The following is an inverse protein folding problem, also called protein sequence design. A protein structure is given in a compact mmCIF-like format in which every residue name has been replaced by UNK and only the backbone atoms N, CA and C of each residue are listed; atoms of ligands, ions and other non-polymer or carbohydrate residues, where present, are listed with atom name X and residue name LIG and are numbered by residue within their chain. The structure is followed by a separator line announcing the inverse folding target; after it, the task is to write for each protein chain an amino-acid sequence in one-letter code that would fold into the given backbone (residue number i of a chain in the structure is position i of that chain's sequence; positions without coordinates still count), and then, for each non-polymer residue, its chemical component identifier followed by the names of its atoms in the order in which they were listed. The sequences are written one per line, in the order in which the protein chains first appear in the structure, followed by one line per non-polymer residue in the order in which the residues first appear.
data_IF_941979522575
#
_entry.id   IF_941979522575
#
_cell.length_a   1.000
_cell.length_b   1.000
_cell.length_c   1.000
_cell.angle_alpha   90.00
_cell.angle_beta   90.00
_cell.angle_gamma   90.00
#
_symmetry.space_group_name_H-M   'P 1'
#
loop_
_entity.id
_entity.type
_entity.pdbx_description
1 polymer ?
#
# COMPACT_ATOMS: atom_id res chain seq x y z
N UNK A 1 25.12 24.58 -17.28
CA UNK A 1 25.97 25.70 -16.63
C UNK A 1 25.50 27.13 -16.18
N UNK A 2 25.12 27.78 -17.41
CA UNK A 2 24.18 28.78 -17.23
C UNK A 2 23.00 29.02 -16.50
N UNK A 3 21.96 27.84 -16.16
CA UNK A 3 20.96 28.04 -15.15
C UNK A 3 21.36 28.00 -13.51
N UNK A 4 22.36 27.39 -13.01
CA UNK A 4 23.49 27.35 -12.04
C UNK A 4 23.88 29.04 -11.61
N UNK A 5 24.24 30.08 -12.57
CA UNK A 5 24.54 31.15 -12.62
C UNK A 5 23.40 32.08 -12.37
N UNK A 6 22.56 31.87 -12.80
CA UNK A 6 21.13 32.38 -12.38
C UNK A 6 20.35 32.56 -11.12
N UNK A 7 20.62 31.72 -10.42
CA UNK A 7 20.23 31.44 -9.30
C UNK A 7 20.75 31.83 -8.27
N UNK A 8 22.02 32.11 -8.37
CA UNK A 8 23.17 32.59 -7.53
C UNK A 8 23.25 34.36 -7.39
N UNK A 9 22.60 34.98 -8.53
CA UNK A 9 22.11 36.32 -8.84
C UNK A 9 21.34 36.67 -8.13
N UNK A 10 20.25 35.70 -8.14
CA UNK A 10 18.55 36.23 -7.47
C UNK A 10 18.86 36.16 -6.10
N UNK A 11 19.65 35.61 -5.22
CA UNK A 11 20.03 35.71 -3.76
C UNK A 11 20.88 36.66 -3.55
N UNK A 12 21.70 37.25 -3.98
CA UNK A 12 22.56 38.52 -3.88
C UNK A 12 21.51 39.90 -4.00
N UNK A 13 20.66 39.36 -4.69
CA UNK A 13 19.39 41.30 -4.94
C UNK A 13 18.68 40.89 -3.90
N UNK A 14 18.04 40.06 -3.09
CA UNK A 14 17.14 39.91 -1.97
C UNK A 14 17.75 40.55 -0.58
N UNK A 15 18.98 40.58 -0.65
CA UNK A 15 20.11 40.60 0.87
C UNK A 15 20.01 42.42 1.05
N UNK A 16 20.19 43.32 -0.20
CA UNK A 16 19.80 44.67 -0.33
C UNK A 16 18.95 45.48 0.07
N UNK A 17 17.61 45.40 0.21
CA UNK A 17 16.54 46.00 0.67
C UNK A 17 16.07 46.10 1.78
N UNK A 18 16.99 45.81 2.75
CA UNK A 18 16.43 45.76 4.46
C UNK A 18 17.45 46.46 5.14
N UNK A 19 17.70 47.24 4.69
CA UNK A 19 18.81 47.95 5.38
C UNK A 19 18.75 50.00 5.17
N UNK A 20 17.19 50.34 4.77
CA UNK A 20 17.37 51.53 4.49
C UNK A 20 16.24 51.74 5.00
N UNK A 21 15.65 51.92 6.56
CA UNK A 21 14.44 52.47 7.15
C UNK A 21 14.78 52.63 8.83
N UNK A 22 15.91 53.55 9.23
CA UNK A 22 15.82 54.02 10.14
C UNK A 22 16.78 55.44 10.35
N UNK A 23 15.80 56.07 10.14
CA UNK A 23 15.76 57.88 10.90
C UNK A 23 15.31 59.02 10.12
N UNK A 24 15.13 59.76 11.47
CA UNK A 24 14.43 60.92 11.74
C UNK A 24 12.41 60.91 12.38
N UNK A 25 12.57 61.29 12.96
CA UNK A 25 12.76 63.02 13.93
C UNK A 25 11.95 63.28 15.59
N UNK A 26 12.36 63.23 16.26
CA UNK A 26 12.07 64.13 16.61
C UNK A 26 11.57 64.91 17.77
N UNK A 27 11.84 65.00 18.64
CA UNK A 27 10.96 65.92 20.10
C UNK A 27 10.42 66.67 20.34
N UNK A 28 9.39 66.41 21.62
CA UNK A 28 8.90 67.39 22.23
C UNK A 28 8.12 66.84 23.88
N UNK A 29 9.08 67.71 24.81
CA UNK A 29 9.05 67.30 26.15
C UNK A 29 7.42 68.06 26.25
N UNK A 30 6.71 67.14 27.48
CA UNK A 30 5.85 67.77 28.44
C UNK A 30 5.12 66.58 29.30
N UNK A 31 4.51 66.91 30.52
CA UNK A 31 5.26 66.53 31.73
C UNK A 31 4.88 65.51 33.02
N UNK A 32 5.23 65.03 33.55
CA UNK A 32 5.31 63.97 34.37
C UNK A 32 4.02 64.22 34.83
N UNK A 33 3.32 62.80 35.33
CA UNK A 33 1.99 62.71 36.52
C UNK A 33 2.81 61.35 37.47
N UNK A 34 3.21 61.37 38.27
CA UNK A 34 2.75 60.68 39.58
C UNK A 34 2.80 59.38 40.09
N UNK A 35 4.00 58.67 40.58
CA UNK A 35 4.05 57.51 40.90
C UNK A 35 2.48 56.43 41.34
N UNK A 36 2.09 55.81 40.65
CA UNK A 36 1.12 55.03 41.58
C UNK A 36 2.02 53.32 41.26
N UNK A 37 1.47 52.68 42.42
CA UNK A 37 2.30 51.73 43.16
C UNK A 37 1.45 50.48 41.78
N UNK A 38 2.85 49.62 41.35
CA UNK A 38 2.36 48.81 40.69
C UNK A 38 2.33 47.58 41.54
N UNK A 39 1.34 46.53 41.66
CA UNK A 39 0.77 45.82 42.49
C UNK A 39 1.43 44.45 41.17
N UNK A 40 2.32 43.77 41.97
CA UNK A 40 2.94 43.15 41.36
C UNK A 40 1.59 41.45 40.55
N UNK A 41 1.53 41.62 39.32
CA UNK A 41 0.47 40.44 39.58
C UNK A 41 1.46 39.11 39.67
N UNK A 42 0.93 37.86 40.56
CA UNK A 42 1.20 36.74 40.65
C UNK A 42 1.99 36.11 39.49
N UNK A 43 2.86 35.91 39.14
CA UNK A 43 3.42 34.95 38.19
C UNK A 43 2.71 33.66 38.38
N UNK A 44 2.24 33.51 36.99
CA UNK A 44 1.67 32.35 36.13
C UNK A 44 2.40 30.93 36.53
N UNK A 45 2.27 30.13 37.44
CA UNK A 45 2.78 28.98 38.07
C UNK A 45 2.40 28.32 36.56
N UNK A 46 3.62 28.09 35.39
CA UNK A 46 3.10 27.30 34.42
C UNK A 46 2.76 25.47 34.97
N UNK A 47 1.44 25.54 34.80
CA UNK A 47 0.78 24.01 35.02
C UNK A 47 1.77 22.88 33.97
N UNK A 48 2.26 21.92 34.94
CA UNK A 48 2.41 21.30 33.55
C UNK A 48 1.72 20.76 32.45
N UNK A 49 2.20 20.99 31.22
CA UNK A 49 1.76 20.79 30.51
C UNK A 49 1.57 19.00 30.16
N UNK A 50 0.08 18.35 30.20
CA UNK A 50 0.20 16.89 30.58
C UNK A 50 0.24 16.03 28.77
N UNK A 51 1.27 15.26 28.51
CA UNK A 51 2.01 15.11 27.79
C UNK A 51 0.58 14.64 26.51
N UNK A 52 0.84 15.20 26.19
CA UNK A 52 -0.72 14.45 25.02
C UNK A 52 -0.33 12.35 24.58
N UNK A 53 -1.46 11.98 24.09
CA UNK A 53 -1.60 10.38 24.17
C UNK A 53 -0.33 10.19 23.12
N UNK A 54 -0.21 10.98 21.85
CA UNK A 54 1.15 10.30 21.15
C UNK A 54 2.62 10.22 21.85
N UNK A 55 2.37 11.84 22.57
CA UNK A 55 4.02 11.65 23.20
C UNK A 55 4.04 10.58 24.47
N UNK A 56 3.31 10.21 25.01
CA UNK A 56 3.20 9.34 26.36
C UNK A 56 2.91 7.62 25.14
N UNK A 57 2.38 7.35 23.83
CA UNK A 57 2.94 6.48 22.79
C UNK A 57 4.26 6.01 22.56
N UNK A 58 4.45 7.11 22.00
CA UNK A 58 6.19 7.17 21.52
C UNK A 58 6.98 6.65 22.73
N UNK A 59 7.52 7.57 23.87
CA UNK A 59 7.87 6.92 24.85
C UNK A 59 7.77 5.62 25.11
N UNK A 60 6.68 5.17 25.41
CA UNK A 60 6.26 3.73 25.66
C UNK A 60 6.96 2.59 24.59
N UNK A 61 7.08 2.87 23.41
CA UNK A 61 6.86 2.77 22.47
C UNK A 61 8.44 2.40 22.37
N UNK A 62 9.25 3.91 22.59
CA UNK A 62 10.66 3.07 22.67
C UNK A 62 10.97 2.52 23.83
N UNK A 63 10.50 2.66 24.98
CA UNK A 63 10.81 1.61 26.04
C UNK A 63 10.99 0.15 25.76
N UNK A 64 9.89 -0.12 24.68
CA UNK A 64 10.06 -1.39 24.17
C UNK A 64 11.20 -1.87 22.67
N UNK A 65 11.69 -0.51 22.47
CA UNK A 65 12.97 -0.88 21.86
C UNK A 65 12.83 -1.39 20.31
N UNK A 66 11.79 -2.19 20.24
CA UNK A 66 11.96 -3.14 18.89
C UNK A 66 10.43 -3.16 18.56
N UNK A 67 10.61 -3.14 16.89
CA UNK A 67 9.05 -3.64 16.37
C UNK A 67 9.62 -4.84 14.94
N UNK A 68 8.74 -5.78 15.09
CA UNK A 68 9.06 -6.73 14.10
C UNK A 68 7.74 -6.62 12.81
N UNK A 69 7.93 -6.12 11.59
CA UNK A 69 7.45 -6.00 10.48
C UNK A 69 7.20 -7.47 9.46
N UNK A 70 5.05 -7.65 9.48
CA UNK A 70 5.23 -8.58 8.09
C UNK A 70 5.10 -7.64 6.88
N UNK A 71 5.91 -7.66 5.80
CA UNK A 71 5.75 -6.73 4.86
C UNK A 71 4.98 -7.63 3.56
N UNK A 72 4.28 -6.94 3.00
CA UNK A 72 3.35 -7.88 1.56
C UNK A 72 2.81 -7.11 0.50
N UNK A 73 3.41 -5.44 0.06
CA UNK A 73 3.82 -4.81 -0.62
C UNK A 73 5.66 -5.23 -1.06
N UNK A 74 5.66 -4.04 -1.78
CA UNK A 74 6.98 -4.23 -3.02
C UNK A 74 7.98 -4.25 -1.71
N UNK A 75 9.17 -4.76 -1.61
CA UNK A 75 10.05 -4.84 -0.76
C UNK A 75 10.93 -3.61 -0.67
N UNK A 76 11.09 -2.74 -1.56
CA UNK A 76 11.62 -1.53 -1.90
C UNK A 76 10.98 -0.55 -0.92
N UNK A 77 9.83 -0.14 -1.13
CA UNK A 77 8.61 0.22 -0.36
C UNK A 77 8.94 -0.13 1.31
N UNK A 78 8.58 -1.39 1.32
CA UNK A 78 8.57 -1.74 3.18
C UNK A 78 9.67 -1.29 3.92
N UNK A 79 10.86 -1.51 2.59
CA UNK A 79 12.57 -1.22 3.87
C UNK A 79 12.86 0.39 3.58
N UNK A 80 12.10 0.90 3.09
CA UNK A 80 12.55 2.57 3.33
C UNK A 80 11.03 2.60 4.71
N UNK A 81 10.33 2.22 4.42
CA UNK A 81 8.90 2.65 5.64
C UNK A 81 9.50 2.03 6.78
N UNK A 82 10.05 0.88 6.90
CA UNK A 82 10.89 0.70 8.07
C UNK A 82 11.92 1.50 8.61
N UNK A 83 12.82 1.63 7.42
CA UNK A 83 13.81 2.46 8.13
C UNK A 83 13.25 4.12 8.45
N UNK A 84 12.57 4.67 8.06
CA UNK A 84 11.55 5.95 8.06
C UNK A 84 11.34 5.86 9.52
N UNK A 85 10.87 4.65 9.95
CA UNK A 85 10.05 4.85 11.18
C UNK A 85 11.41 4.44 12.44
N UNK A 86 12.35 4.01 12.29
CA UNK A 86 13.62 3.79 12.91
C UNK A 86 14.31 5.23 12.88
N UNK A 87 14.32 5.73 12.13
CA UNK A 87 15.09 7.58 11.89
C UNK A 87 13.85 8.15 12.83
N UNK A 88 12.81 8.28 12.46
CA UNK A 88 11.71 9.17 13.55
C UNK A 88 11.79 8.81 14.79
N UNK A 89 11.71 7.34 15.40
CA UNK A 89 11.62 7.07 16.76
C UNK A 89 12.39 6.99 16.91
N UNK A 90 13.70 6.22 16.27
CA UNK A 90 14.88 5.24 17.61
C UNK A 90 14.61 4.19 17.71
N UNK A 91 13.75 3.28 17.35
CA UNK A 91 13.21 2.32 17.73
C UNK A 91 13.61 1.31 16.76
N UNK A 92 14.45 0.06 16.97
CA UNK A 92 14.78 -0.78 16.03
C UNK A 92 13.38 -1.77 15.13
N UNK A 93 14.10 -1.70 14.09
CA UNK A 93 12.89 -2.21 13.05
C UNK A 93 13.47 -3.89 12.08
N UNK A 94 12.93 -4.66 12.38
CA UNK A 94 13.25 -5.95 12.25
C UNK A 94 11.76 -6.28 10.64
N UNK A 95 12.21 -6.28 9.83
CA UNK A 95 11.25 -7.01 8.79
C UNK A 95 11.18 -7.95 7.75
N UNK A 96 10.11 -8.54 7.82
CA UNK A 96 9.92 -10.53 6.80
C UNK A 96 9.39 -9.79 5.79
N UNK A 97 9.67 -9.50 4.37
CA UNK A 97 8.60 -9.89 3.08
C UNK A 97 8.42 -11.18 2.81
N UNK A 98 6.62 -10.92 2.97
CA UNK A 98 5.56 -12.52 2.35
C UNK A 98 5.06 -11.67 1.30
N UNK A 99 4.51 -12.82 0.80
CA UNK A 99 3.16 -12.75 0.36
C UNK A 99 1.79 -12.74 1.10
N UNK A 100 0.83 -12.11 0.79
CA UNK A 100 -0.32 -11.91 1.91
C UNK A 100 -0.86 -13.00 2.31
N UNK A 101 -1.14 -14.43 1.78
CA UNK A 101 -1.49 -15.51 1.27
C UNK A 101 -0.05 -15.88 2.99
N UNK A 102 0.51 -15.88 2.67
CA UNK A 102 1.76 -16.38 3.77
C UNK A 102 1.73 -16.05 4.84
N UNK A 103 1.66 -14.60 4.66
CA UNK A 103 1.55 -14.27 6.13
C UNK A 103 0.26 -14.80 6.94
N UNK A 104 -0.71 -14.62 6.01
CA UNK A 104 -2.02 -15.37 6.88
C UNK A 104 -1.52 -16.64 7.28
N UNK A 105 -1.21 -17.70 6.57
CA UNK A 105 -0.92 -18.91 7.12
C UNK A 105 -0.23 -18.76 8.23
N UNK A 106 1.16 -17.75 8.36
CA UNK A 106 2.31 -17.72 9.30
C UNK A 106 1.37 -17.71 10.58
N UNK A 107 0.93 -16.73 10.44
CA UNK A 107 0.33 -15.89 11.68
C UNK A 107 -1.35 -16.93 11.53
N UNK A 108 -1.95 -17.63 11.44
CA UNK A 108 -2.87 -19.02 11.75
C UNK A 108 -2.14 -19.84 12.48
N UNK A 109 -0.85 -20.12 11.99
CA UNK A 109 0.12 -21.17 12.73
C UNK A 109 0.44 -20.87 13.74
N UNK A 110 1.03 -19.29 14.35
CA UNK A 110 1.80 -18.97 15.46
C UNK A 110 0.23 -18.77 16.61
N UNK A 111 -0.85 -18.74 16.34
CA UNK A 111 -2.36 -18.57 17.35
C UNK A 111 -1.66 -18.05 18.20
N UNK A 112 -2.16 -16.51 18.46
CA UNK A 112 -2.00 -16.39 20.00
C UNK A 112 -0.42 -15.66 20.46
N UNK A 113 0.38 -15.90 19.52
CA UNK A 113 1.81 -15.45 19.96
C UNK A 113 2.75 -15.79 18.78
N UNK A 114 2.56 -14.65 18.09
CA UNK A 114 2.67 -14.31 16.89
C UNK A 114 4.39 -13.75 16.88
N UNK A 115 4.99 -13.96 15.72
CA UNK A 115 6.77 -14.34 16.15
C UNK A 115 6.45 -12.38 15.07
N UNK A 116 5.94 -11.68 14.77
CA UNK A 116 5.47 -10.51 14.18
C UNK A 116 5.10 -9.95 15.11
N UNK A 117 4.76 -8.36 14.95
CA UNK A 117 3.89 -7.08 15.99
C UNK A 117 2.98 -6.73 14.96
N UNK A 118 3.46 -6.34 13.81
CA UNK A 118 2.65 -5.61 12.70
C UNK A 118 2.54 -6.33 11.15
N UNK A 119 1.26 -6.19 10.73
CA UNK A 119 1.59 -6.54 8.90
C UNK A 119 1.45 -5.09 8.37
N UNK A 120 1.88 -4.58 6.87
CA UNK A 120 2.08 -3.80 6.29
C UNK A 120 1.80 -4.33 4.86
N UNK A 121 0.94 -3.61 4.49
CA UNK A 121 0.41 -3.85 2.67
C UNK A 121 -0.15 -5.01 2.21
N UNK A 122 -0.51 -5.33 1.38
CA UNK A 122 -0.81 -6.57 0.57
C UNK A 122 -2.83 -6.60 0.91
N UNK A 123 -3.33 -7.51 -0.24
CA UNK A 123 -4.62 -7.33 -0.13
C UNK A 123 -5.65 -7.48 1.11
N UNK A 124 -6.43 -6.70 1.27
CA UNK A 124 -7.48 -6.65 2.63
C UNK A 124 -8.38 -8.40 3.15
N UNK A 125 -8.30 -8.98 1.73
CA UNK A 125 -9.19 -10.18 1.80
C UNK A 125 -8.86 -10.71 3.27
N UNK A 126 -7.10 -11.33 3.30
CA UNK A 126 -6.53 -12.09 4.06
C UNK A 126 -7.20 -11.22 5.73
N UNK A 127 -6.51 -9.95 5.67
CA UNK A 127 -6.73 -9.06 6.80
C UNK A 127 -8.43 -9.72 7.38
N UNK A 128 -9.57 -9.45 6.88
CA UNK A 128 -10.74 -10.24 6.88
C UNK A 128 -10.69 -11.20 7.46
N UNK A 129 -10.13 -12.08 7.19
CA UNK A 129 -10.11 -13.37 7.65
C UNK A 129 -9.46 -13.34 8.96
N UNK A 130 -8.17 -13.11 9.14
CA UNK A 130 -7.66 -12.96 10.44
C UNK A 130 -8.16 -11.85 11.27
N UNK A 131 -9.06 -11.09 11.24
CA UNK A 131 -9.77 -10.18 12.12
C UNK A 131 -11.14 -11.30 12.49
N UNK A 132 -11.68 -12.13 11.67
CA UNK A 132 -12.81 -12.74 11.85
C UNK A 132 -12.62 -14.31 13.10
N UNK A 133 -11.62 -14.35 12.75
CA UNK A 133 -10.24 -15.30 13.52
C UNK A 133 -9.48 -15.13 14.47
N UNK A 134 -9.96 -13.60 15.31
CA UNK A 134 -9.43 -13.30 16.08
C UNK A 134 -7.95 -12.92 16.17
N UNK A 135 -7.14 -12.99 15.33
CA UNK A 135 -6.09 -13.20 15.20
C UNK A 135 -5.12 -11.74 15.06
N UNK A 136 -6.14 -10.37 14.47
CA UNK A 136 -5.66 -9.12 14.69
C UNK A 136 -6.36 -8.21 16.35
N UNK A 137 -5.14 -7.30 16.67
CA UNK A 137 -5.76 -6.47 17.62
C UNK A 137 -6.45 -5.62 16.89
N UNK A 138 -7.40 -4.87 17.69
CA UNK A 138 -8.37 -3.66 17.43
C UNK A 138 -7.79 -2.23 17.81
N UNK A 139 -7.40 -1.51 17.18
CA UNK A 139 -6.63 0.19 17.74
C UNK A 139 -7.25 1.20 17.12
N UNK A 140 -7.92 1.77 18.13
CA UNK A 140 -8.23 2.82 17.34
C UNK A 140 -7.18 3.96 17.05
N UNK A 141 -7.03 4.52 15.68
CA UNK A 141 -5.96 5.20 15.20
C UNK A 141 -6.44 6.66 15.53
N UNK A 142 -5.69 7.65 15.67
CA UNK A 142 -6.20 9.12 15.56
C UNK A 142 -5.80 9.58 14.30
N UNK A 143 -4.92 8.88 13.16
CA UNK A 143 -4.57 9.41 11.69
C UNK A 143 -5.65 8.53 11.18
N UNK A 144 -6.33 7.96 11.42
CA UNK A 144 -7.91 7.01 10.61
C UNK A 144 -8.92 8.52 10.40
N UNK A 145 -8.69 9.52 10.99
CA UNK A 145 -9.29 10.63 10.33
C UNK A 145 -8.85 11.41 9.37
N UNK A 146 -7.75 10.60 8.80
CA UNK A 146 -7.47 11.01 7.24
C UNK A 146 -7.69 9.93 5.89
N UNK A 147 -8.25 8.85 6.39
CA UNK A 147 -8.91 7.93 5.07
C UNK A 147 -9.80 9.17 4.37
N UNK A 148 -9.94 8.30 3.38
CA UNK A 148 -10.79 8.97 1.80
C UNK A 148 -11.99 8.90 2.24
N UNK A 149 -12.55 7.35 3.10
CA UNK A 149 -13.88 7.01 2.97
C UNK A 149 -13.93 5.91 4.13
N UNK A 150 -15.07 5.64 4.64
CA UNK A 150 -15.43 4.04 5.64
C UNK A 150 -14.80 2.89 4.81
N UNK A 151 -14.72 3.08 3.92
CA UNK A 151 -14.73 1.49 3.13
C UNK A 151 -12.70 1.34 3.22
N UNK A 152 -11.89 2.01 3.27
CA UNK A 152 -11.32 2.36 3.40
C UNK A 152 -10.27 1.96 5.34
N UNK A 153 -11.15 1.50 6.34
CA UNK A 153 -11.09 0.89 7.52
C UNK A 153 -11.70 -0.76 7.43
N UNK A 154 -11.67 -1.26 8.36
CA UNK A 154 -12.61 -2.25 9.58
C UNK A 154 -13.07 -1.33 10.24
N UNK A 155 -14.56 -1.99 10.43
CA UNK A 155 -15.81 -1.20 11.19
C UNK A 155 -15.46 -1.14 13.16
N UNK A 156 -14.34 -2.14 12.98
CA UNK A 156 -14.25 -2.85 14.73
C UNK A 156 -12.56 -1.76 14.63
N UNK A 157 -11.62 -1.32 13.84
CA UNK A 157 -10.24 -1.35 14.24
C UNK A 157 -9.42 -2.01 14.11
N UNK A 158 -9.45 -3.16 13.34
CA UNK A 158 -8.91 -4.19 12.63
C UNK A 158 -7.66 -4.01 12.03
N UNK A 159 -8.06 -2.97 10.89
CA UNK A 159 -6.96 -3.03 9.83
C UNK A 159 -7.52 -1.83 9.48
N UNK A 160 -6.29 -0.75 8.97
CA UNK A 160 -6.57 0.15 7.96
C UNK A 160 -5.87 0.73 6.73
N UNK A 161 -6.52 1.07 5.70
CA UNK A 161 -5.93 0.89 4.04
C UNK A 161 -5.11 2.25 4.40
N UNK A 162 -4.41 1.99 3.31
CA UNK A 162 -2.64 2.90 3.24
C UNK A 162 -2.70 2.95 1.72
N UNK A 163 -3.38 2.26 0.80
CA UNK A 163 -3.32 2.40 -0.55
C UNK A 163 -4.15 1.68 -1.47
N UNK A 164 -4.61 1.54 -2.61
CA UNK A 164 -5.46 1.27 -3.69
C UNK A 164 -4.90 0.87 -4.87
N UNK A 165 -4.67 -0.58 -5.37
CA UNK A 165 -5.00 -1.14 -6.49
C UNK A 165 -5.27 -1.36 -7.40
N UNK A 166 -5.19 -1.30 -8.81
CA UNK A 166 -6.09 -1.84 -9.68
C UNK A 166 -5.63 -2.91 -10.23
N UNK A 167 -6.26 -4.56 -10.13
CA UNK A 167 -6.21 -5.03 -11.14
C UNK A 167 -6.09 -5.50 -13.06
N UNK A 168 -5.60 -5.64 -13.15
CA UNK A 168 -5.53 -5.62 -14.68
C UNK A 168 -4.46 -6.66 -15.61
N UNK A 169 -4.44 -6.53 -16.16
CA UNK A 169 -3.28 -7.03 -17.52
C UNK A 169 -1.93 -6.28 -17.38
N UNK A 170 -0.88 -6.72 -17.54
CA UNK A 170 0.55 -6.29 -18.07
C UNK A 170 0.56 -7.17 -19.57
N UNK A 171 1.17 -6.62 -20.59
CA UNK A 171 1.57 -7.72 -21.73
C UNK A 171 2.87 -6.86 -22.15
N UNK A 172 3.72 -8.04 -22.88
CA UNK A 172 4.51 -7.72 -23.42
C UNK A 172 4.78 -7.63 -25.18
N UNK A 173 4.41 -6.48 -25.77
CA UNK A 173 3.71 -6.03 -27.12
C UNK A 173 4.63 -6.50 -28.03
N UNK A 174 6.28 -6.39 -27.81
CA UNK A 174 6.92 -6.99 -28.69
C UNK A 174 7.08 -8.71 -29.25
N UNK A 175 6.57 -9.48 -27.65
CA UNK A 175 6.42 -10.53 -27.82
C UNK A 175 5.21 -11.06 -28.37
N UNK A 176 3.95 -10.51 -28.43
CA UNK A 176 2.78 -10.65 -28.79
C UNK A 176 2.90 -10.05 -30.44
N UNK A 177 3.38 -9.34 -30.82
CA UNK A 177 3.68 -8.56 -31.92
C UNK A 177 4.71 -9.72 -32.96
N UNK A 178 5.57 -10.29 -31.95
CA UNK A 178 6.21 -11.11 -33.21
C UNK A 178 5.57 -12.33 -33.39
N UNK A 179 4.38 -12.88 -32.69
CA UNK A 179 3.53 -13.67 -32.69
C UNK A 179 2.42 -13.63 -33.69
N UNK A 180 1.95 -12.11 -33.94
CA UNK A 180 0.89 -11.78 -34.87
C UNK A 180 -0.05 -12.10 -33.58
N UNK A 181 -0.09 -12.11 -32.22
CA UNK A 181 -1.07 -11.59 -31.32
C UNK A 181 -1.74 -10.45 -30.87
N UNK A 182 -3.11 -10.65 -31.02
CA UNK A 182 -3.53 -8.85 -30.58
C UNK A 182 -3.17 -9.17 -28.84
N UNK A 183 -3.27 -7.45 -28.72
CA UNK A 183 -3.26 -7.22 -26.95
C UNK A 183 -4.48 -7.69 -25.95
N UNK A 184 -4.89 -8.52 -25.47
CA UNK A 184 -5.97 -8.51 -24.69
C UNK A 184 -6.74 -7.36 -23.91
N UNK A 185 -7.85 -7.36 -24.87
CA UNK A 185 -8.51 -6.28 -24.05
C UNK A 185 -9.79 -6.17 -22.55
N UNK A 186 -10.07 -8.38 -22.76
CA UNK A 186 -10.90 -8.39 -21.75
C UNK A 186 -10.54 -9.25 -21.28
N UNK A 187 -11.28 -9.48 -20.12
CA UNK A 187 -10.82 -10.92 -19.44
C UNK A 187 -11.27 -11.96 -20.21
N UNK A 188 -12.54 -12.30 -20.81
CA UNK A 188 -12.86 -13.36 -22.02
C UNK A 188 -11.48 -13.35 -22.74
N UNK A 189 -10.70 -12.56 -23.24
CA UNK A 189 -9.80 -12.69 -24.49
C UNK A 189 -8.90 -13.95 -23.48
N UNK A 190 -8.05 -13.72 -22.53
CA UNK A 190 -7.70 -14.33 -21.93
C UNK A 190 -8.01 -15.85 -22.04
N UNK A 191 -9.35 -16.62 -22.40
CA UNK A 191 -9.08 -17.61 -22.47
C UNK A 191 -9.57 -17.85 -23.97
N UNK A 192 -8.77 -17.17 -24.82
CA UNK A 192 -8.80 -18.23 -26.31
C UNK A 192 -7.88 -18.67 -26.78
N UNK A 193 -7.76 -19.36 -27.63
CA UNK A 193 -6.51 -20.66 -27.92
C UNK A 193 -5.46 -19.70 -27.87
N UNK A 194 -5.33 -18.76 -28.99
CA UNK A 194 -4.36 -17.55 -29.13
C UNK A 194 -3.42 -17.41 -27.78
N UNK A 195 -3.89 -17.76 -26.76
CA UNK A 195 -3.21 -17.12 -25.19
C UNK A 195 -2.35 -18.24 -24.89
N UNK A 196 -2.44 -19.69 -25.34
CA UNK A 196 -2.05 -21.24 -24.87
C UNK A 196 -0.53 -21.07 -24.25
N UNK A 197 -0.54 -21.32 -23.28
CA UNK A 197 0.98 -20.64 -22.49
C UNK A 197 1.45 -19.49 -22.01
N UNK A 198 0.76 -18.52 -22.41
CA UNK A 198 1.20 -17.17 -22.62
C UNK A 198 0.75 -16.16 -20.98
N UNK A 199 0.02 -16.66 -20.51
CA UNK A 199 -0.40 -16.49 -19.52
C UNK A 199 0.13 -16.62 -18.08
N UNK A 200 1.10 -15.50 -17.07
CA UNK A 200 1.19 -15.94 -15.89
C UNK A 200 0.21 -15.46 -14.94
N UNK A 201 0.03 -16.23 -13.82
CA UNK A 201 -0.58 -15.54 -12.53
C UNK A 201 -0.28 -16.00 -11.28
N UNK A 202 -0.30 -15.49 -10.35
CA UNK A 202 0.36 -15.66 -9.06
C UNK A 202 -0.53 -17.12 -8.36
N UNK A 203 -0.45 -17.67 -7.47
CA UNK A 203 -0.19 -18.69 -6.57
C UNK A 203 -1.84 -18.98 -6.05
N UNK A 204 -3.15 -19.57 -6.07
CA UNK A 204 -4.27 -18.96 -5.43
C UNK A 204 -3.68 -18.95 -3.53
N UNK A 205 -3.22 -20.31 -3.45
CA UNK A 205 -2.64 -20.93 -2.12
C UNK A 205 -2.02 -19.67 -1.38
N UNK A 206 -0.98 -18.61 -2.58
CA UNK A 206 -0.12 -17.81 -1.39
C UNK A 206 -0.26 -16.71 -1.63
N UNK A 207 -0.99 -16.29 -2.65
CA UNK A 207 -1.05 -14.65 -3.08
C UNK A 207 -2.33 -14.07 -3.26
N UNK A 208 -2.15 -12.86 -2.31
CA UNK A 208 -3.59 -12.21 -2.01
C UNK A 208 -4.23 -12.00 -3.58
N UNK A 209 -3.44 -11.27 -4.57
CA UNK A 209 -3.64 -11.14 -5.84
C UNK A 209 -4.57 -12.08 -6.51
N UNK A 210 -4.15 -13.10 -6.37
CA UNK A 210 -5.10 -14.84 -7.14
C UNK A 210 -6.35 -14.91 -6.12
N UNK A 211 -6.08 -14.86 -4.72
CA UNK A 211 -7.13 -14.67 -4.45
C UNK A 211 -8.29 -13.92 -4.71
N UNK A 212 -8.02 -12.54 -4.30
CA UNK A 212 -8.39 -11.39 -5.71
C UNK A 212 -8.44 -11.65 -7.08
N UNK A 213 -8.26 -12.28 -8.15
CA UNK A 213 -8.84 -12.63 -8.91
C UNK A 213 -9.96 -13.72 -9.12
N UNK A 214 -9.96 -14.54 -8.27
CA UNK A 214 -11.02 -15.67 -7.69
C UNK A 214 -12.44 -15.32 -7.10
N UNK A 215 -11.97 -14.50 -6.51
CA UNK A 215 -13.53 -13.27 -5.60
C UNK A 215 -14.00 -12.33 -7.33
N UNK A 216 -13.00 -11.97 -7.80
CA UNK A 216 -13.51 -10.94 -9.11
C UNK A 216 -13.97 -11.50 -9.91
N UNK A 217 -13.52 -13.00 -10.28
CA UNK A 217 -14.29 -14.03 -11.71
C UNK A 217 -15.58 -14.13 -11.16
N UNK A 218 -15.50 -14.78 -9.76
CA UNK A 218 -17.07 -14.97 -8.95
C UNK A 218 -18.12 -13.85 -9.08
N UNK A 219 -17.66 -12.67 -8.40
CA UNK A 219 -18.64 -11.95 -8.40
C UNK A 219 -18.72 -11.17 -9.87
N UNK A 220 -17.95 -11.38 -10.80
CA UNK A 220 -18.31 -10.88 -12.10
C UNK A 220 -19.46 -11.76 -12.67
N UNK A 221 -18.79 -13.36 -12.87
CA UNK A 221 -19.89 -13.91 -13.97
C UNK A 221 -20.74 -14.80 -12.80
N UNK A 222 -20.92 -15.25 -11.79
CA UNK A 222 -21.67 -15.64 -11.23
C UNK A 222 -20.62 -16.68 -10.38
N UNK A 223 -20.97 -17.28 -9.16
CA UNK A 223 -20.21 -18.52 -8.62
C UNK A 223 -19.89 -19.83 -9.79
N UNK A 224 -20.67 -20.25 -10.16
CA UNK A 224 -20.13 -21.49 -11.04
C UNK A 224 -19.90 -20.77 -12.65
N UNK A 225 -20.15 -20.00 -13.56
CA UNK A 225 -19.28 -19.46 -13.95
C UNK A 225 -17.85 -18.68 -13.90
N UNK A 226 -17.93 -17.95 -12.79
CA UNK A 226 -16.61 -17.66 -12.50
C UNK A 226 -15.25 -18.90 -12.62
N UNK A 227 -16.11 -19.87 -11.49
CA UNK A 227 -15.43 -20.58 -11.23
C UNK A 227 -15.16 -22.03 -13.03
N UNK A 228 -16.24 -21.94 -13.72
CA UNK A 228 -15.31 -22.52 -15.16
C UNK A 228 -14.94 -21.70 -15.91
N UNK A 229 -15.09 -20.04 -15.83
CA UNK A 229 -14.11 -19.22 -16.33
C UNK A 229 -12.46 -19.48 -15.90
N UNK A 230 -11.95 -19.49 -14.89
CA UNK A 230 -10.71 -20.03 -14.50
C UNK A 230 -10.44 -21.49 -14.38
N UNK A 231 -11.26 -22.56 -14.83
CA UNK A 231 -10.59 -23.17 -15.58
C UNK A 231 -10.92 -23.48 -16.52
N UNK A 232 -10.93 -22.28 -17.65
CA UNK A 232 -10.66 -21.91 -19.21
C UNK A 232 -9.94 -21.75 -19.18
N UNK A 233 -9.21 -20.30 -18.34
CA UNK A 233 -7.59 -19.46 -18.06
C UNK A 233 -7.00 -20.31 -18.04
N UNK A 234 -6.72 -21.39 -16.84
CA UNK A 234 -5.95 -22.45 -16.26
C UNK A 234 -5.38 -23.18 -17.64
N UNK A 235 -5.96 -23.08 -19.07
CA UNK A 235 -5.25 -23.99 -19.79
C UNK A 235 -4.36 -23.19 -20.88
N UNK A 236 -4.92 -21.78 -20.72
CA UNK A 236 -3.51 -20.64 -20.69
C UNK A 236 -2.72 -20.19 -20.10
N UNK A 237 -2.44 -20.60 -18.79
CA UNK A 237 -1.63 -19.84 -17.53
C UNK A 237 -0.07 -21.26 -18.31
N UNK A 238 1.05 -20.54 -18.00
CA UNK A 238 1.97 -21.35 -18.20
C UNK A 238 2.65 -21.18 -16.89
N UNK A 239 2.44 -20.27 -16.12
CA UNK A 239 3.78 -20.18 -14.65
C UNK A 239 2.23 -19.59 -13.53
N UNK A 240 1.95 -20.25 -12.24
CA UNK A 240 1.51 -19.97 -11.09
C UNK A 240 2.74 -19.17 -9.98
N UNK A 241 3.13 -17.93 -10.29
CA UNK A 241 4.17 -17.44 -9.40
C UNK A 241 3.61 -17.60 -8.12
N UNK A 242 4.81 -17.70 -7.12
CA UNK A 242 4.74 -17.78 -5.70
C UNK A 242 3.73 -16.26 -5.03
N UNK A 243 4.55 -15.25 -5.26
CA UNK A 243 4.15 -14.11 -5.02
C UNK A 243 3.57 -13.40 -6.52
N UNK A 244 2.53 -12.11 -5.87
CA UNK A 244 1.60 -11.51 -6.90
C UNK A 244 1.99 -10.58 -7.68
N UNK A 245 2.90 -10.22 -7.47
CA UNK A 245 4.32 -9.26 -8.11
C UNK A 245 5.05 -10.08 -9.33
N UNK A 246 5.24 -11.52 -8.84
CA UNK A 246 6.05 -12.32 -9.81
C UNK A 246 5.78 -12.31 -11.44
N UNK A 247 4.21 -12.01 -12.18
CA UNK A 247 4.15 -11.87 -13.33
C UNK A 247 4.84 -10.80 -13.87
N UNK A 248 4.55 -9.36 -13.04
CA UNK A 248 5.14 -8.19 -13.27
C UNK A 248 6.54 -8.22 -13.50
N UNK A 249 7.34 -8.92 -13.21
CA UNK A 249 8.48 -8.74 -12.84
C UNK A 249 9.62 -9.26 -13.84
N UNK A 250 8.67 -10.04 -14.61
CA UNK A 250 8.70 -11.28 -15.66
C UNK A 250 8.43 -10.67 -17.00
N UNK A 251 7.38 -9.48 -17.32
CA UNK A 251 7.16 -9.33 -18.16
C UNK A 251 7.75 -8.37 -19.19
N UNK A 252 8.63 -7.71 -18.82
CA UNK A 252 9.30 -6.79 -19.12
C UNK A 252 10.46 -7.40 -19.62
N UNK A 253 11.22 -8.74 -19.62
CA UNK A 253 12.17 -9.55 -20.46
C UNK A 253 11.52 -10.61 -21.63
N UNK A 254 9.74 -10.42 -21.10
CA UNK A 254 9.42 -11.57 -22.35
C UNK A 254 9.35 -13.21 -21.81
N UNK A 255 9.64 -13.45 -20.52
CA UNK A 255 9.67 -14.69 -19.74
C UNK A 255 8.24 -14.79 -20.05
N UNK A 256 7.44 -13.91 -19.37
CA UNK A 256 5.87 -13.49 -19.03
C UNK A 256 5.39 -12.67 -20.31
N UNK A 257 4.82 -13.48 -21.42
CA UNK A 257 3.97 -12.72 -22.07
C UNK A 257 2.69 -11.73 -21.94
N UNK A 258 1.60 -12.38 -21.10
CA UNK A 258 0.77 -12.15 -20.14
C UNK A 258 0.74 -12.19 -18.97
N UNK A 259 0.46 -11.02 -18.33
CA UNK A 259 0.68 -11.59 -16.88
C UNK A 259 -0.48 -10.33 -15.67
N UNK A 260 -1.21 -11.48 -15.24
CA UNK A 260 -2.34 -11.07 -14.29
C UNK A 260 -2.11 -10.49 -13.24
N UNK A 261 -1.86 -8.91 -12.73
CA UNK A 261 -1.76 -8.49 -11.47
C UNK A 261 -1.80 -6.80 -11.30
N UNK A 262 -1.17 -6.71 -10.28
CA UNK A 262 -1.77 -4.86 -10.32
C UNK A 262 -1.12 -4.10 -11.06
N UNK A 263 -1.88 -3.07 -12.01
CA UNK A 263 -1.26 -2.41 -12.77
C UNK A 263 0.27 -1.23 -12.57
N UNK A 264 0.18 -1.21 -11.03
CA UNK A 264 1.18 -0.44 -10.44
C UNK A 264 2.31 -1.11 -10.36
N UNK A 265 2.15 -2.58 -10.25
CA UNK A 265 3.85 -3.03 -10.47
C UNK A 265 3.76 -2.91 -12.15
N UNK A 266 2.98 -2.98 -12.81
CA UNK A 266 3.92 -2.54 -14.60
C UNK A 266 3.88 -1.17 -14.59
N UNK A 267 3.75 -0.05 -13.75
CA UNK A 267 4.50 1.30 -13.72
C UNK A 267 5.80 1.26 -13.02
N UNK A 268 5.92 0.36 -12.54
CA UNK A 268 7.48 -0.05 -11.73
C UNK A 268 8.36 -0.75 -12.79
N UNK A 269 7.89 -1.22 -13.47
CA UNK A 269 8.57 -2.50 -14.62
C UNK A 269 8.47 -0.73 -15.61
N UNK A 270 7.86 -0.31 -16.20
CA UNK A 270 7.99 0.68 -17.35
C UNK A 270 9.14 1.93 -16.82
N UNK A 271 8.40 2.24 -15.93
CA UNK A 271 9.39 3.91 -15.15
C UNK A 271 10.96 3.62 -14.50
N UNK A 272 10.31 2.84 -13.53
CA UNK A 272 12.00 2.56 -12.84
C UNK A 272 13.23 1.53 -13.58
N UNK A 273 12.52 0.50 -14.16
CA UNK A 273 13.27 -0.74 -15.10
C UNK A 273 13.41 -0.45 -16.46
N UNK A 274 12.79 0.68 -16.78
CA UNK A 274 12.75 0.89 -18.18
C UNK A 274 12.32 -0.31 -19.25
N UNK A 275 11.12 -0.52 -19.05
CA UNK A 275 10.89 -1.96 -19.94
C UNK A 275 9.47 -0.84 -20.52
N UNK A 276 10.16 -0.50 -21.92
CA UNK A 276 8.99 0.89 -22.62
C UNK A 276 8.29 -0.31 -23.47
N UNK A 277 7.93 -1.58 -23.56
CA UNK A 277 7.79 -3.08 -24.23
C UNK A 277 6.66 -3.14 -23.57
N UNK A 278 6.45 -3.18 -22.45
CA UNK A 278 5.14 -2.81 -21.63
C UNK A 278 4.04 -2.45 -21.92
N UNK A 279 2.74 -3.03 -22.28
CA UNK A 279 1.45 -2.25 -22.35
C UNK A 279 0.49 -2.59 -20.71
N UNK A 280 0.20 -1.63 -20.55
CA UNK A 280 -1.16 -1.71 -18.96
C UNK A 280 -2.36 -1.94 -19.98
N UNK A 281 -2.99 -2.79 -19.78
CA UNK A 281 -4.54 -2.70 -19.81
C UNK A 281 -5.17 -2.93 -19.01
N UNK A 282 -6.31 -2.35 -18.77
CA UNK A 282 -7.28 -2.55 -17.84
C UNK A 282 -8.49 -3.04 -18.21
N UNK A 283 -9.18 -4.18 -17.75
CA UNK A 283 -10.70 -4.97 -18.73
C UNK A 283 -11.28 -4.40 -19.10
N UNK A 284 -11.88 -4.13 -20.11
CA UNK A 284 -13.32 -3.25 -20.63
C UNK A 284 -14.50 -3.45 -19.94
N UNK A 285 -14.57 -4.67 -19.81
CA UNK A 285 -15.80 -4.94 -19.07
C UNK A 285 -15.71 -4.79 -17.25
N UNK A 286 -14.92 -4.33 -17.00
CA UNK A 286 -14.76 -3.82 -15.54
C UNK A 286 -13.63 -4.71 -14.90
N UNK A 287 -13.03 -4.52 -13.87
CA UNK A 287 -12.07 -5.23 -13.44
C UNK A 287 -12.33 -4.76 -11.46
N UNK A 288 -11.97 -5.61 -10.53
CA UNK A 288 -11.47 -5.16 -9.40
C UNK A 288 -10.92 -4.70 -8.75
N UNK A 289 -10.40 -4.34 -7.64
CA UNK A 289 -9.17 -3.64 -6.95
C UNK A 289 -8.87 -4.10 -5.79
N UNK A 290 -7.66 -4.16 -5.25
CA UNK A 290 -7.25 -4.11 -4.02
C UNK A 290 -7.09 -2.45 -3.01
N UNK A 291 -7.18 -3.12 -1.88
CA UNK A 291 -7.12 -2.17 -0.73
C UNK A 291 -5.67 -2.70 -0.04
N UNK A 292 -5.30 -2.25 -0.21
CA UNK A 292 -3.05 -2.33 0.89
C UNK A 292 -3.84 -1.85 2.24
N UNK A 293 -3.06 -2.83 3.24
CA UNK A 293 -3.76 -2.38 4.82
C UNK A 293 -2.34 -2.51 5.42
N UNK A 294 -2.70 -1.75 6.65
CA UNK A 294 -1.59 -2.91 8.13
C UNK A 294 -3.13 -2.52 9.19
N UNK A 295 -1.89 -3.66 9.54
CA UNK A 295 -2.63 -4.21 11.21
C UNK A 295 -1.72 -4.64 12.18
N UNK A 296 -2.59 -4.38 13.39
CA UNK A 296 -1.64 -5.16 14.53
C UNK A 296 -1.81 -6.69 15.05
N UNK A 297 -0.86 -7.91 15.19
CA UNK A 297 -1.48 -9.26 15.52
C UNK A 297 -2.02 -9.18 16.62
N UNK A 298 -2.86 -9.92 17.30
CA UNK A 298 -3.26 -10.25 18.23
C UNK A 298 -1.97 -11.05 19.06
N UNK A 299 -1.68 -10.34 20.62
CA UNK A 299 -0.77 -11.12 21.31
C UNK A 299 0.92 -10.58 20.62
N UNK A 300 1.25 -8.98 20.25
CA UNK A 300 2.22 -9.41 19.79
C UNK A 300 2.67 -8.67 20.70
N UNK A 301 4.34 -8.58 20.52
CA UNK A 301 4.85 -8.43 21.94
C UNK A 301 5.36 -7.00 22.09
N UNK A 302 5.49 -6.20 21.35
CA UNK A 302 5.45 -4.98 21.20
C UNK A 302 4.42 -3.78 20.87
N UNK A 303 3.41 -3.90 21.66
CA UNK A 303 1.58 -3.54 21.44
C UNK A 303 2.11 -1.54 21.31
N UNK A 304 2.99 -1.28 22.10
CA UNK A 304 2.87 0.05 21.85
C UNK A 304 3.89 0.55 20.42
N UNK A 305 5.00 -0.22 20.21
CA UNK A 305 5.29 -0.20 19.18
C UNK A 305 4.43 -0.21 17.80
N UNK A 306 4.04 -1.18 18.15
CA UNK A 306 2.97 -1.53 16.85
C UNK A 306 1.84 -0.27 16.73
N UNK A 307 0.93 0.15 17.56
CA UNK A 307 0.19 1.14 17.95
C UNK A 307 0.73 2.41 17.26
N UNK A 308 2.34 2.96 17.80
CA UNK A 308 2.77 4.11 17.13
C UNK A 308 3.10 3.53 15.31
N UNK A 309 3.63 2.12 14.83
CA UNK A 309 3.81 2.00 13.66
C UNK A 309 2.41 2.21 13.13
N UNK A 310 1.17 1.88 13.32
CA UNK A 310 -0.59 2.30 12.68
C UNK A 310 -0.28 3.69 12.08
N UNK A 311 -0.06 4.42 13.35
CA UNK A 311 0.04 5.70 13.32
C UNK A 311 0.88 6.41 11.98
N UNK A 312 2.25 5.62 12.20
CA UNK A 312 2.84 6.47 11.15
C UNK A 312 2.45 5.87 9.51
N UNK A 313 2.17 4.52 9.55
CA UNK A 313 1.55 4.25 8.35
C UNK A 313 0.21 4.87 8.09
N UNK A 314 -0.17 5.16 8.38
CA UNK A 314 -1.76 6.47 8.06
C UNK A 314 -1.21 7.92 8.23
N UNK A 315 0.07 7.95 7.76
CA UNK A 315 0.74 9.19 8.24
C UNK A 315 1.57 9.81 6.35
N UNK A 316 1.61 11.25 6.08
CA UNK A 316 2.29 11.65 4.60
C UNK A 316 3.89 10.88 4.82
N UNK A 317 4.42 11.08 6.22
CA UNK A 317 5.79 10.56 6.67
C UNK A 317 5.61 9.00 5.83
N UNK A 318 4.80 8.23 5.81
CA UNK A 318 5.27 6.98 5.44
C UNK A 318 4.56 6.68 3.79
N UNK A 319 3.36 7.20 3.97
CA UNK A 319 2.63 6.89 2.68
C UNK A 319 3.19 7.66 1.20
N UNK A 320 3.88 8.84 1.41
CA UNK A 320 4.55 9.30 0.53
C UNK A 320 5.78 8.76 -0.15
N UNK A 321 6.79 7.68 0.75
CA UNK A 321 7.87 7.29 0.85
C UNK A 321 7.31 6.03 -0.62
N UNK A 322 6.33 6.24 -0.71
CA UNK A 322 5.72 4.18 -2.13
C UNK A 322 6.35 4.54 -3.07
N UNK A 323 5.78 6.22 -4.02
CA UNK A 323 5.85 6.55 -5.04
C UNK A 323 7.75 7.23 -5.88
N UNK A 324 8.74 6.81 -4.31
CA UNK A 324 10.08 7.37 -4.73
C UNK A 324 10.82 6.01 -4.47
N UNK A 325 10.51 5.14 -3.92
CA UNK A 325 10.38 3.59 -4.07
C UNK A 325 9.82 2.70 -4.87
N UNK A 326 9.63 3.04 -6.19
CA UNK A 326 8.81 1.74 -6.88
C UNK A 326 7.23 1.16 -6.51
N UNK A 327 6.48 2.23 -5.59
CA UNK A 327 5.00 2.02 -5.13
C UNK A 327 4.41 2.45 -5.76
N UNK A 328 3.58 2.36 -6.51
CA UNK A 328 2.87 3.48 -7.62
C UNK A 328 1.20 3.73 -7.03
N UNK A 329 0.83 3.05 -6.03
CA UNK A 329 -0.79 2.33 -5.95
C UNK A 329 -0.97 4.23 -5.75
N UNK A 330 -2.69 4.66 -5.76
CA UNK A 330 -3.30 5.40 -4.76
C UNK A 330 -3.85 5.59 -3.54
N UNK A 331 -2.81 6.41 -3.22
CA UNK A 331 -3.33 6.50 -1.69
C UNK A 331 -4.39 6.79 -0.89
N UNK A 332 -4.75 6.32 -0.36
CA UNK A 332 -6.34 6.38 0.49
C UNK A 332 -6.01 7.33 1.71
N UNK A 333 -5.03 8.41 1.85
CA UNK A 333 -5.30 9.07 2.96
C UNK A 333 -5.12 10.77 2.44
N UNK A 334 -6.23 11.57 2.59
CA UNK A 334 -6.44 12.57 2.01
C UNK A 334 -5.38 13.56 1.87
N UNK A 335 -4.06 13.76 2.99
CA UNK A 335 -3.53 14.60 3.35
C UNK A 335 -1.74 13.95 2.67
N UNK A 336 -2.10 13.05 2.16
CA UNK A 336 -0.84 12.28 1.26
C UNK A 336 -1.12 12.68 -0.54
N UNK A 337 0.54 12.92 -0.88
CA UNK A 337 0.40 13.33 -2.15
C UNK A 337 0.44 11.86 -3.39
N UNK A 338 -0.43 11.94 -4.13
CA UNK A 338 -0.89 11.04 -5.08
C UNK A 338 0.32 10.80 -5.95
N UNK A 339 0.31 9.58 -6.84
CA UNK A 339 1.31 9.08 -7.96
C UNK A 339 0.60 9.43 -9.23
N UNK A 340 1.11 10.65 -9.71
CA UNK A 340 0.44 11.55 -10.42
C UNK A 340 0.84 10.67 -11.77
N UNK A 341 2.47 9.93 -11.60
CA UNK A 341 2.38 8.79 -12.95
C UNK A 341 1.54 7.45 -13.18
N UNK A 342 0.64 7.07 -11.98
CA UNK A 342 -0.36 6.49 -11.93
C UNK A 342 -1.70 7.13 -13.07
N UNK A 343 -2.18 8.04 -12.83
CA UNK A 343 -2.70 8.95 -13.90
C UNK A 343 -2.29 9.20 -15.24
N UNK A 344 -1.07 9.74 -15.23
CA UNK A 344 -0.44 9.84 -17.01
C UNK A 344 -0.52 8.38 -17.73
N UNK A 345 -0.45 7.31 -17.05
CA UNK A 345 -0.39 5.93 -17.20
C UNK A 345 -2.37 5.26 -17.65
N UNK A 346 -3.45 6.37 -17.61
CA UNK A 346 -4.78 6.13 -17.95
C UNK A 346 -5.21 5.70 -16.76
N UNK A 347 -4.74 5.06 -15.32
CA UNK A 347 -5.61 4.18 -14.27
C UNK A 347 -6.39 5.76 -13.29
N UNK A 348 -7.45 4.82 -13.16
CA UNK A 348 -8.53 5.73 -12.40
C UNK A 348 -8.54 4.81 -11.62
N UNK A 349 -8.71 5.45 -9.90
CA UNK A 349 -8.86 4.09 -8.90
C UNK A 349 -10.46 4.34 -8.78
N UNK A 350 -11.50 5.17 -9.75
CA UNK A 350 -12.73 4.92 -9.43
C UNK A 350 -13.04 4.40 -10.58
N UNK A 351 -12.60 3.64 -11.85
CA UNK A 351 -13.04 3.15 -12.81
C UNK A 351 -13.23 1.45 -12.42
N UNK A 352 -13.48 1.25 -11.60
CA UNK A 352 -13.94 -0.27 -11.04
C UNK A 352 -14.91 -0.62 -10.31
N UNK A 353 -15.16 -2.16 -10.61
CA UNK A 353 -16.40 -2.63 -10.50
C UNK A 353 -16.59 -2.67 -8.94
N UNK A 354 -17.54 -2.32 -8.25
CA UNK A 354 -18.10 -2.38 -6.92
C UNK A 354 -17.70 -4.05 -6.52
N UNK A 355 -16.94 -4.00 -5.40
CA UNK A 355 -16.61 -5.14 -5.10
C UNK A 355 -16.89 -5.40 -3.53
N UNK A 356 -17.70 -6.90 -3.55
CA UNK A 356 -18.14 -7.49 -2.10
C UNK A 356 -16.74 -8.57 -1.30
N UNK A 357 -16.58 -6.91 -0.53
CA UNK A 357 -15.54 -7.10 0.63
C UNK A 357 -16.35 -8.59 1.90
N UNK A 358 -17.39 -8.85 2.39
CA UNK A 358 -17.78 -9.08 2.84
C UNK A 358 -17.93 -10.91 1.98
N UNK A 359 -18.25 -10.90 0.95
CA UNK A 359 -18.65 -11.98 0.18
C UNK A 359 -17.29 -12.74 0.40
N UNK A 360 -16.58 -11.64 -0.45
CA UNK A 360 -14.90 -12.11 -0.13
C UNK A 360 -14.15 -13.20 1.14
N UNK A 361 -14.58 -12.53 2.05
CA UNK A 361 -14.07 -12.56 3.78
C UNK A 361 -14.79 -14.01 3.95
N UNK A 362 -16.08 -14.00 3.52
CA UNK A 362 -16.43 -15.21 3.99
C UNK A 362 -16.71 -16.56 3.76
N UNK A 363 -16.30 -16.29 1.95
CA UNK A 363 -16.04 -17.20 1.14
C UNK A 363 -15.07 -18.03 0.52
N UNK A 364 -13.58 -16.59 0.97
CA UNK A 364 -12.23 -17.28 -0.18
C UNK A 364 -12.04 -18.67 0.30
N UNK A 365 -12.25 -18.89 1.38
CA UNK A 365 -11.47 -20.18 2.00
C UNK A 365 -12.34 -21.61 1.15
N UNK A 366 -13.46 -21.39 0.80
CA UNK A 366 -14.37 -22.59 0.62
C UNK A 366 -13.78 -22.18 -1.64
N UNK A 367 -14.16 -20.89 -2.17
CA UNK A 367 -14.03 -20.59 -3.03
C UNK A 367 -12.57 -21.07 -3.68
N UNK A 368 -11.06 -21.10 -3.42
CA UNK A 368 -10.04 -21.51 -3.35
C UNK A 368 -10.12 -23.19 -3.11
N UNK A 369 -11.09 -23.59 -2.22
CA UNK A 369 -10.91 -25.34 -2.36
C UNK A 369 -11.77 -25.86 -3.91
N UNK A 370 -12.88 -25.19 -3.74
CA UNK A 370 -13.66 -25.43 -5.18
C UNK A 370 -12.45 -25.23 -6.94
N UNK A 371 -11.74 -23.98 -6.65
CA UNK A 371 -11.03 -23.92 -7.88
C UNK A 371 -10.23 -25.05 -7.65
N UNK A 372 -9.50 -25.01 -6.77
CA UNK A 372 -8.08 -26.12 -6.60
C UNK A 372 -8.85 -27.64 -7.21
N UNK A 373 -10.24 -27.68 -6.52
CA UNK A 373 -10.90 -29.39 -6.92
C UNK A 373 -10.76 -29.22 -8.38
N UNK A 374 -11.79 -28.32 -8.89
CA UNK A 374 -11.89 -27.71 -10.66
C UNK A 374 -10.44 -28.11 -11.22
N UNK A 375 -9.25 -27.69 -10.71
CA UNK A 375 -8.31 -27.50 -12.08
C UNK A 375 -7.11 -29.05 -11.44
N UNK A 376 -8.08 -29.89 -10.51
CA UNK A 376 -7.43 -31.50 -10.59
C UNK A 376 -6.64 -31.43 -9.23
N UNK A 377 -6.99 -30.61 -8.73
CA UNK A 377 -6.24 -30.83 -6.96
C UNK A 377 -5.16 -31.84 -7.11
N UNK A 378 -3.88 -31.07 -6.21
CA UNK A 378 -2.48 -31.42 -6.03
C UNK A 378 -1.89 -31.24 -7.48
N UNK A 379 -2.06 -30.70 -8.37
CA UNK A 379 -1.31 -30.36 -9.62
C UNK A 379 0.62 -30.20 -8.88
N UNK A 380 1.23 -29.81 -9.55
CA UNK A 380 2.83 -29.58 -9.08
C UNK A 380 3.11 -28.47 -9.57
N UNK A 381 2.12 -27.39 -10.31
CA UNK A 381 2.01 -26.23 -10.49
C UNK A 381 2.14 -25.61 -9.58
N UNK A 382 1.20 -26.24 -8.15
CA UNK A 382 0.74 -25.03 -7.08
C UNK A 382 1.46 -25.41 -5.97
N UNK A 383 2.76 -26.16 -6.17
CA UNK A 383 3.50 -26.54 -5.12
C UNK A 383 4.83 -25.16 -4.84
N UNK A 384 4.51 -24.52 -3.88
CA UNK A 384 5.91 -23.40 -3.70
C UNK A 384 6.71 -24.74 -3.01
N UNK A 385 7.75 -25.08 -3.66
CA UNK A 385 9.17 -25.30 -3.00
C UNK A 385 9.71 -24.07 -2.34
#
# INVERSE_FOLDING_TARGET
MEVYIMKKLFAILLSLVMLLSLAACGAKEAPAPTEEAKAEAPAATDAPVEASYMDQLIEAAKAEGTLVVYGSCEEEYLAVACEKFQELYGIEVQYQRLSTGEVQSKVEEEAGTPSGDVWFGGTTDPYNVCAAEGLLEAYEAENASHLLGSAYRDKDGYWYGIYKGILGFMVNRDELDRMGIAVPQDWADLTKPEYEGLVWLSNYNTAGTAKLVINTMIQKYGHDEGIQYLVDLDKNVQVYTKSGSGPSKNVGTGECVVGIGFLHDGITQIVDNGYGNIELVIPSSGTSYEIGATAIFKGAKHPNAAKLWIEFALSPDCVNLAQDNGSYQFLVIDNATQPAVATEFGLDPENVMDYDFEDAKNNIKTYIEEVMTALGGGDDRFKTE
#
